data_IF_895061394769
#
_entry.id   IF_895061394769
#
_cell.length_a   1.000
_cell.length_b   1.000
_cell.length_c   1.000
_cell.angle_alpha   90.00
_cell.angle_beta   90.00
_cell.angle_gamma   90.00
#
_symmetry.space_group_name_H-M   'P 1'
#
loop_
_entity.id
_entity.type
_entity.pdbx_description
1 polymer ?
#
# COMPACT_ATOMS: atom_id res chain seq x y z
N UNK A 1 8.62 28.93 40.75
CA UNK A 1 8.26 28.48 39.59
C UNK A 1 9.55 28.23 38.48
N UNK A 2 9.26 26.45 37.81
CA UNK A 2 10.67 26.34 37.16
C UNK A 2 10.68 27.28 35.79
N UNK A 3 12.15 27.62 35.71
CA UNK A 3 12.01 28.59 34.04
C UNK A 3 11.63 27.01 32.82
N UNK A 4 10.84 27.40 32.60
CA UNK A 4 10.33 26.28 31.04
C UNK A 4 11.64 26.58 30.22
N UNK A 5 12.34 26.19 29.29
CA UNK A 5 13.58 26.07 28.00
C UNK A 5 11.78 25.95 27.11
N UNK A 6 11.92 27.10 26.20
CA UNK A 6 11.09 27.75 24.84
C UNK A 6 12.18 26.50 23.93
N UNK A 7 11.80 25.36 23.86
CA UNK A 7 12.18 24.29 22.45
C UNK A 7 11.98 25.07 20.94
N UNK A 8 12.63 25.02 20.39
CA UNK A 8 12.66 25.47 19.30
C UNK A 8 11.89 24.16 18.20
N UNK A 9 10.77 24.84 17.01
CA UNK A 9 10.22 23.55 16.52
C UNK A 9 11.28 22.85 15.80
N UNK A 10 10.78 21.47 15.78
CA UNK A 10 11.32 20.48 14.70
C UNK A 10 12.49 21.51 13.54
N UNK A 11 13.67 21.00 13.37
CA UNK A 11 13.80 21.03 12.13
C UNK A 11 13.20 21.07 11.00
N UNK A 12 13.04 21.87 10.09
CA UNK A 12 12.19 21.31 8.83
C UNK A 12 10.72 21.96 9.02
N UNK A 13 10.23 22.58 10.26
CA UNK A 13 9.52 22.69 10.56
C UNK A 13 8.63 24.27 9.92
N UNK A 14 8.00 24.64 8.84
CA UNK A 14 7.40 26.10 8.71
C UNK A 14 6.78 26.63 9.69
N UNK A 15 7.35 27.37 9.61
CA UNK A 15 6.63 28.65 10.68
C UNK A 15 5.63 29.69 9.82
N UNK A 16 4.97 29.74 9.71
CA UNK A 16 3.55 30.61 8.56
C UNK A 16 2.72 31.37 9.51
N UNK A 17 2.69 31.54 10.36
CA UNK A 17 1.97 31.95 11.36
C UNK A 17 3.04 32.70 12.45
N UNK A 18 2.27 34.49 12.67
CA UNK A 18 3.27 34.39 13.59
C UNK A 18 2.74 34.09 15.30
N UNK A 19 2.46 33.12 15.40
CA UNK A 19 2.24 32.40 16.71
C UNK A 19 2.51 32.60 17.96
N UNK A 20 2.06 33.26 18.91
CA UNK A 20 2.37 33.63 20.42
C UNK A 20 2.87 32.66 21.01
N UNK A 21 3.83 32.80 21.71
CA UNK A 21 4.74 32.12 22.99
C UNK A 21 3.55 30.86 23.19
N UNK A 22 2.74 31.12 24.15
CA UNK A 22 1.88 30.52 24.02
C UNK A 22 1.42 29.66 23.41
N UNK A 23 0.82 29.52 22.25
CA UNK A 23 0.62 28.64 20.93
C UNK A 23 2.11 27.86 20.59
N UNK A 24 3.05 28.17 20.58
CA UNK A 24 4.60 27.84 20.59
C UNK A 24 4.28 26.69 21.83
N UNK A 25 4.27 26.86 22.85
CA UNK A 25 4.03 25.94 24.00
C UNK A 25 3.60 25.38 24.15
N UNK A 26 1.96 25.22 23.62
CA UNK A 26 1.26 24.10 22.95
C UNK A 26 1.48 23.55 21.69
N UNK A 27 1.91 24.07 21.32
CA UNK A 27 2.30 23.05 19.87
C UNK A 27 3.17 21.74 20.11
N UNK A 28 4.66 22.36 21.06
CA UNK A 28 5.52 21.92 21.41
C UNK A 28 4.73 20.38 22.48
N UNK A 29 4.24 21.15 23.62
CA UNK A 29 3.58 19.82 24.19
C UNK A 29 2.42 18.63 23.37
N UNK A 30 2.40 19.32 22.24
CA UNK A 30 1.59 17.94 21.30
C UNK A 30 2.42 17.21 20.85
N UNK A 31 3.53 17.91 19.99
CA UNK A 31 4.78 17.05 19.40
C UNK A 31 5.11 16.54 20.51
N UNK A 32 5.62 16.45 21.68
CA UNK A 32 6.34 15.84 22.57
C UNK A 32 4.94 14.84 23.05
N UNK A 33 3.58 15.07 23.45
CA UNK A 33 2.78 13.77 23.24
C UNK A 33 3.18 12.51 22.59
N UNK A 34 2.99 13.46 21.12
CA UNK A 34 2.74 12.52 19.88
C UNK A 34 4.14 11.78 19.93
N UNK A 35 5.43 12.15 20.25
CA UNK A 35 6.69 11.46 20.67
C UNK A 35 6.42 10.36 21.56
N UNK A 36 5.77 10.54 22.25
CA UNK A 36 5.66 10.22 23.66
C UNK A 36 4.79 8.60 23.33
N UNK A 37 3.46 9.17 22.63
CA UNK A 37 2.51 7.87 22.27
C UNK A 37 3.18 7.40 20.94
N UNK A 38 3.87 7.49 20.44
CA UNK A 38 4.40 6.97 18.73
C UNK A 38 5.46 5.63 19.61
N UNK A 39 6.25 6.20 20.81
CA UNK A 39 7.71 4.72 21.22
C UNK A 39 6.41 3.94 22.26
N UNK A 40 4.83 4.03 22.34
CA UNK A 40 3.95 3.55 23.38
C UNK A 40 3.96 1.73 22.64
N UNK A 41 3.46 0.63 23.02
CA UNK A 41 2.43 -0.20 22.56
C UNK A 41 1.94 -0.27 22.69
N UNK A 42 0.48 0.05 21.74
CA UNK A 42 -0.78 0.52 21.50
C UNK A 42 -1.45 -0.84 21.54
N UNK A 43 -2.12 -1.13 22.39
CA UNK A 43 -2.71 -2.62 22.32
C UNK A 43 -4.06 -1.85 21.62
N UNK A 44 -4.22 -2.44 20.55
CA UNK A 44 -5.26 -1.72 19.25
C UNK A 44 -6.45 -2.89 19.60
N UNK A 45 -7.75 -2.14 20.32
CA UNK A 45 -8.54 -2.96 20.83
C UNK A 45 -9.24 -3.50 19.19
N UNK A 46 -9.61 -4.37 19.55
CA UNK A 46 -9.99 -5.60 17.88
C UNK A 46 -10.65 -5.29 17.21
N UNK A 47 -10.81 -5.52 16.31
CA UNK A 47 -12.45 -4.80 15.39
C UNK A 47 -13.54 -5.23 15.67
N UNK A 48 -14.82 -3.99 15.22
CA UNK A 48 -15.66 -4.22 16.10
C UNK A 48 -16.52 -4.83 14.37
N UNK A 49 -17.36 -5.61 14.62
CA UNK A 49 -17.82 -6.52 13.80
C UNK A 49 -19.72 -6.58 14.28
N UNK A 50 -20.42 -6.13 13.03
CA UNK A 50 -22.31 -6.43 13.18
C UNK A 50 -22.78 -8.04 13.17
N UNK A 51 -24.31 -7.77 13.05
CA UNK A 51 -23.98 -9.13 13.02
C UNK A 51 -24.32 -9.80 11.69
N UNK A 52 -24.22 -9.04 10.42
CA UNK A 52 -24.08 -8.99 9.10
C UNK A 52 -22.76 -9.14 8.56
N UNK A 53 -21.66 -9.08 9.22
CA UNK A 53 -20.50 -9.58 9.58
C UNK A 53 -19.59 -7.90 8.98
N UNK A 54 -20.03 -6.95 9.34
CA UNK A 54 -19.86 -5.36 8.80
C UNK A 54 -19.12 -4.69 9.70
N UNK A 55 -18.30 -3.94 9.63
CA UNK A 55 -17.26 -3.42 10.65
C UNK A 55 -17.69 -2.22 10.51
N UNK A 56 -17.73 -2.42 12.32
CA UNK A 56 -18.90 -0.94 13.33
C UNK A 56 -17.79 -0.23 13.55
N UNK A 57 -18.05 1.54 13.56
CA UNK A 57 -16.84 2.43 14.02
C UNK A 57 -17.47 2.95 15.36
N UNK A 58 -16.66 2.92 16.37
CA UNK A 58 -17.16 3.46 17.90
C UNK A 58 -17.79 5.14 18.15
N UNK A 59 -18.51 5.44 18.53
CA UNK A 59 -18.64 6.85 18.90
C UNK A 59 -17.15 6.95 19.24
N UNK A 60 -16.91 8.38 18.84
CA UNK A 60 -15.37 8.94 18.74
C UNK A 60 -14.06 8.78 17.89
N UNK A 61 -14.37 7.35 17.34
CA UNK A 61 -13.78 7.00 16.16
C UNK A 61 -13.07 8.08 15.59
N UNK A 62 -11.67 8.70 15.28
CA UNK A 62 -10.95 9.24 13.96
C UNK A 62 -10.63 8.69 12.65
N UNK A 63 -11.39 9.09 11.79
CA UNK A 63 -11.30 8.88 10.04
C UNK A 63 -10.48 10.17 9.74
N UNK A 64 -9.23 9.58 8.72
CA UNK A 64 -8.50 10.29 7.73
C UNK A 64 -8.52 9.92 6.58
N UNK A 65 -9.19 10.37 5.35
CA UNK A 65 -8.81 10.08 4.09
C UNK A 65 -7.71 11.02 3.38
N UNK A 66 -7.21 10.18 2.47
CA UNK A 66 -6.59 10.60 1.28
C UNK A 66 -7.57 10.90 0.01
N UNK A 67 -7.08 11.65 -0.72
CA UNK A 67 -7.24 12.07 -1.92
C UNK A 67 -7.68 10.58 -2.61
N UNK A 68 -6.02 10.57 -2.87
CA UNK A 68 -5.85 8.90 -3.96
C UNK A 68 -4.61 8.26 -3.49
N UNK A 69 -4.31 7.02 -3.49
CA UNK A 69 -3.55 5.86 -2.86
C UNK A 69 -2.39 6.55 -4.15
N UNK A 70 -1.48 6.80 -3.48
CA UNK A 70 0.72 6.84 -3.84
C UNK A 70 1.25 6.48 -2.74
N UNK A 71 1.78 5.13 -3.40
CA UNK A 71 2.73 4.23 -1.97
C UNK A 71 3.73 5.15 -1.63
N UNK A 72 4.34 5.92 -2.31
CA UNK A 72 5.36 6.54 -1.20
C UNK A 72 5.13 7.50 -0.21
N UNK A 73 3.90 8.20 -0.16
CA UNK A 73 2.80 8.66 0.52
C UNK A 73 2.00 7.80 1.15
N UNK A 74 1.78 6.71 1.55
CA UNK A 74 1.19 5.60 2.29
C UNK A 74 2.17 4.80 2.74
N UNK A 75 3.48 5.00 2.22
CA UNK A 75 4.90 4.55 3.47
C UNK A 75 5.59 5.46 4.17
N UNK A 76 5.37 6.78 3.84
CA UNK A 76 5.65 7.43 4.69
C UNK A 76 4.62 7.49 6.07
N UNK A 77 3.15 7.54 5.96
CA UNK A 77 2.19 7.43 6.91
C UNK A 77 2.51 6.10 7.95
N UNK A 78 3.25 5.20 7.44
CA UNK A 78 3.28 3.62 7.84
C UNK A 78 4.50 4.03 8.98
N UNK A 79 5.50 5.02 8.68
CA UNK A 79 6.59 5.39 9.49
C UNK A 79 6.25 6.30 10.33
N UNK A 80 5.40 7.32 10.00
CA UNK A 80 5.36 8.22 11.10
C UNK A 80 4.25 8.31 11.67
N UNK A 81 3.17 8.03 10.91
CA UNK A 81 1.54 8.60 11.36
C UNK A 81 0.65 9.45 10.07
N UNK A 82 0.14 10.07 11.10
CA UNK A 82 -0.21 11.57 9.75
C UNK A 82 0.02 12.65 10.31
N UNK A 83 0.74 13.34 9.80
CA UNK A 83 1.51 14.69 10.10
C UNK A 83 0.34 15.87 9.62
N UNK A 84 0.88 17.28 10.38
CA UNK A 84 -0.14 18.40 9.47
C UNK A 84 1.25 18.80 8.22
N UNK A 85 0.77 19.47 7.47
CA UNK A 85 1.62 19.72 6.18
C UNK A 85 3.25 20.31 6.48
N UNK A 86 2.75 21.83 7.30
CA UNK A 86 4.22 21.97 7.76
C UNK A 86 4.93 21.43 8.48
N UNK A 87 5.03 20.49 9.39
CA UNK A 87 5.65 19.21 9.66
C UNK A 87 6.77 18.39 8.72
N UNK A 88 5.74 18.54 6.94
CA UNK A 88 6.39 17.48 5.91
C UNK A 88 7.10 18.90 5.17
N UNK A 89 7.19 19.80 5.55
CA UNK A 89 7.44 20.63 4.46
C UNK A 89 6.99 21.62 3.56
N UNK A 90 5.28 21.10 3.89
CA UNK A 90 4.36 21.68 2.75
C UNK A 90 3.35 23.05 3.09
N UNK A 91 3.18 23.82 2.63
CA UNK A 91 2.36 24.91 2.92
C UNK A 91 1.61 25.13 3.11
N UNK A 92 0.42 25.46 4.21
CA UNK A 92 -1.05 25.43 4.31
C UNK A 92 -1.75 25.72 3.38
N UNK A 93 -2.92 25.78 2.87
CA UNK A 93 -4.05 26.17 2.12
C UNK A 93 -4.60 27.68 2.42
N UNK A 94 -4.30 27.49 3.88
CA UNK A 94 -5.08 28.82 4.91
C UNK A 94 -6.17 28.29 5.99
N UNK A 95 -6.19 26.85 5.72
CA UNK A 95 -7.31 26.65 6.57
C UNK A 95 -7.23 26.06 8.07
N UNK A 96 -5.80 25.03 8.31
CA UNK A 96 -5.92 24.41 9.37
C UNK A 96 -4.43 24.19 9.54
N UNK A 97 -3.90 25.63 10.29
CA UNK A 97 -2.46 25.46 10.52
C UNK A 97 -1.59 25.11 11.42
N UNK A 98 -0.82 24.01 11.49
CA UNK A 98 0.11 23.23 12.54
C UNK A 98 -0.81 21.95 12.77
N UNK A 99 -2.11 21.52 11.92
CA UNK A 99 -3.08 20.54 12.38
C UNK A 99 -2.94 19.44 11.37
N UNK A 100 -3.41 18.33 11.77
CA UNK A 100 -3.84 17.45 10.60
C UNK A 100 -5.31 17.26 11.23
N UNK A 101 -6.23 17.29 9.76
CA UNK A 101 -7.74 16.75 9.97
C UNK A 101 -8.26 15.46 10.12
N UNK A 102 -9.81 15.25 10.95
CA UNK A 102 -10.07 14.46 10.86
C UNK A 102 -11.34 14.42 11.19
N UNK A 103 -12.35 13.47 10.37
CA UNK A 103 -13.67 13.06 10.89
C UNK A 103 -13.86 12.69 12.08
N UNK A 104 -14.68 12.70 12.95
CA UNK A 104 -15.12 12.42 13.77
C UNK A 104 -16.39 11.63 13.52
N UNK A 105 -16.12 10.34 14.14
CA UNK A 105 -18.15 9.31 14.52
C UNK A 105 -18.80 9.81 15.42
N UNK A 106 -19.98 10.59 15.25
CA UNK A 106 -20.55 11.19 16.87
C UNK A 106 -21.54 9.93 16.89
N UNK A 107 -21.54 8.95 16.48
CA UNK A 107 -22.35 8.03 16.97
C UNK A 107 -22.24 6.31 16.52
N UNK A 108 -22.27 5.81 17.69
CA UNK A 108 -21.80 3.94 17.05
C UNK A 108 -22.61 3.70 15.42
N UNK A 109 -21.62 3.02 14.75
CA UNK A 109 -22.31 2.78 13.34
C UNK A 109 -21.57 2.10 12.19
N UNK A 110 -22.40 1.44 11.39
CA UNK A 110 -21.25 1.01 10.12
C UNK A 110 -20.38 1.66 9.39
N UNK A 111 -19.55 1.21 8.91
CA UNK A 111 -18.71 2.04 8.03
C UNK A 111 -19.62 2.27 6.70
N UNK A 112 -20.63 1.90 5.97
CA UNK A 112 -21.15 1.68 5.40
C UNK A 112 -22.36 2.97 5.76
N UNK A 113 -23.12 3.29 6.86
CA UNK A 113 -23.99 3.85 6.91
C UNK A 113 -23.39 5.15 7.06
N UNK A 114 -22.20 5.64 8.03
CA UNK A 114 -21.37 6.70 8.05
C UNK A 114 -21.01 6.93 6.90
N UNK A 115 -20.55 6.14 5.88
CA UNK A 115 -20.23 6.76 4.34
C UNK A 115 -21.59 7.23 3.64
N UNK A 116 -22.82 6.77 3.83
CA UNK A 116 -24.08 7.46 3.07
C UNK A 116 -24.76 8.21 3.79
N UNK A 117 -23.71 8.82 4.80
CA UNK A 117 -24.54 10.44 6.03
C UNK A 117 -23.58 11.43 5.11
N UNK A 118 -23.06 11.20 4.24
CA UNK A 118 -22.33 12.58 3.86
C UNK A 118 -22.80 12.80 2.04
N UNK A 119 -23.05 13.96 2.16
CA UNK A 119 -23.38 14.84 0.44
C UNK A 119 -22.12 15.05 -0.23
N UNK A 120 -21.57 13.83 -1.07
CA UNK A 120 -20.40 14.36 -1.73
C UNK A 120 -20.25 15.12 -2.24
N UNK A 121 -21.34 16.48 -2.40
CA UNK A 121 -21.42 18.12 -3.17
C UNK A 121 -20.25 19.22 -2.31
N UNK A 122 -20.39 18.43 -0.64
CA UNK A 122 -19.66 19.10 0.64
C UNK A 122 -17.99 19.53 0.42
N UNK A 123 -17.83 18.43 -0.48
CA UNK A 123 -15.59 18.72 -0.80
C UNK A 123 -15.19 17.68 0.29
N UNK A 124 -15.84 17.36 1.48
CA UNK A 124 -15.13 16.93 2.54
C UNK A 124 -15.84 15.63 3.03
N UNK A 125 -15.54 14.60 3.01
CA UNK A 125 -15.66 13.40 3.09
C UNK A 125 -14.91 12.33 3.78
N UNK A 126 -15.45 11.72 4.70
CA UNK A 126 -14.56 10.79 5.69
C UNK A 126 -13.36 9.97 4.72
N UNK A 127 -13.76 9.46 3.28
CA UNK A 127 -13.10 8.38 2.64
C UNK A 127 -12.50 9.14 0.94
N UNK A 128 -12.43 10.35 0.95
CA UNK A 128 -11.91 11.08 -0.38
C UNK A 128 -12.75 11.03 -1.13
N UNK A 129 -13.70 11.87 -1.45
CA UNK A 129 -14.71 12.03 -2.54
C UNK A 129 -14.73 10.19 -3.10
N UNK A 130 -15.15 9.37 -2.68
CA UNK A 130 -15.18 8.08 -3.56
C UNK A 130 -14.67 7.90 -5.04
N UNK A 131 -14.15 8.20 -4.71
CA UNK A 131 -13.00 7.49 -6.14
C UNK A 131 -12.51 6.39 -5.49
N UNK A 132 -12.33 5.57 -6.58
CA UNK A 132 -12.18 3.79 -6.51
C UNK A 132 -10.46 3.81 -5.99
N UNK A 133 -9.65 4.53 -6.16
CA UNK A 133 -8.44 4.36 -5.56
C UNK A 133 -8.25 5.07 -4.13
N UNK A 134 -9.67 5.72 -3.61
CA UNK A 134 -8.75 5.92 -2.18
C UNK A 134 -8.81 5.47 -0.89
N UNK A 135 -7.86 5.67 -0.12
CA UNK A 135 -7.96 5.23 1.31
C UNK A 135 -8.07 6.13 2.11
N UNK A 136 -8.88 5.34 3.59
CA UNK A 136 -8.01 5.89 4.68
C UNK A 136 -8.36 5.34 5.88
N UNK A 137 -7.65 6.33 6.60
CA UNK A 137 -6.92 5.72 8.14
C UNK A 137 -8.35 5.96 8.86
N UNK A 138 -8.49 4.72 10.19
CA UNK A 138 -9.21 4.59 10.83
C UNK A 138 -8.56 4.29 12.12
N UNK A 139 -8.54 5.77 13.46
CA UNK A 139 -7.77 5.41 14.75
C UNK A 139 -8.80 5.25 15.81
N UNK A 140 -8.21 4.54 16.68
CA UNK A 140 -9.17 3.98 18.05
C UNK A 140 -9.44 5.19 18.80
N UNK A 141 -10.91 5.47 19.57
CA UNK A 141 -11.09 6.88 20.15
C UNK A 141 -10.85 5.11 21.79
N UNK A 142 -9.23 5.57 21.72
CA UNK A 142 -8.67 5.07 23.59
C UNK A 142 -8.06 6.15 24.34
N UNK A 143 -8.30 5.99 25.38
CA UNK A 143 -7.85 7.26 26.57
C UNK A 143 -6.06 6.84 26.19
N UNK A 144 -5.52 6.90 25.47
CA UNK A 144 -4.37 7.10 25.01
C UNK A 144 -4.35 8.48 23.76
N UNK A 145 -5.09 8.46 22.91
CA UNK A 145 -5.76 9.49 22.09
C UNK A 145 -5.93 10.41 22.58
N UNK A 146 -6.56 10.43 23.85
CA UNK A 146 -7.41 11.22 24.80
C UNK A 146 -6.31 12.49 25.08
N UNK A 147 -4.92 11.73 25.08
CA UNK A 147 -3.79 12.93 25.57
C UNK A 147 -3.87 13.79 24.38
N UNK A 148 -4.01 13.25 22.95
CA UNK A 148 -3.81 14.27 21.65
C UNK A 148 -5.10 15.20 21.17
N UNK A 149 -6.12 14.56 22.04
CA UNK A 149 -7.62 15.20 21.54
C UNK A 149 -7.79 16.41 22.84
N UNK A 150 -6.87 16.54 23.61
CA UNK A 150 -6.94 17.72 24.74
C UNK A 150 -7.13 19.21 24.12
N UNK A 151 -6.44 19.43 22.91
CA UNK A 151 -6.28 20.94 22.31
C UNK A 151 -6.91 20.48 20.75
N UNK A 152 -7.94 19.64 20.56
CA UNK A 152 -8.31 18.95 19.45
C UNK A 152 -9.50 20.75 18.97
N UNK A 153 -8.96 21.31 18.11
CA UNK A 153 -9.16 22.84 17.64
C UNK A 153 -11.05 23.10 17.58
N UNK A 154 -11.62 22.46 17.51
CA UNK A 154 -13.30 21.90 17.13
C UNK A 154 -13.98 21.11 18.64
N UNK A 155 -13.28 21.02 19.25
CA UNK A 155 -13.75 21.31 20.62
C UNK A 155 -13.96 21.81 21.89
N UNK A 156 -14.98 21.70 22.77
CA UNK A 156 -15.69 23.15 23.55
C UNK A 156 -14.99 22.33 24.93
N UNK A 157 -13.74 22.25 25.19
CA UNK A 157 -13.56 21.54 26.67
C UNK A 157 -12.52 22.21 27.83
N UNK A 158 -12.05 23.51 27.44
CA UNK A 158 -10.90 24.40 28.03
C UNK A 158 -10.66 25.62 27.55
N UNK A 159 -9.99 26.60 28.41
CA UNK A 159 -9.57 28.01 27.80
C UNK A 159 -8.05 27.57 26.73
N UNK A 160 -7.92 26.55 26.88
CA UNK A 160 -6.99 26.11 26.08
C UNK A 160 -7.08 25.55 24.83
N UNK A 161 -8.32 25.69 24.22
CA UNK A 161 -9.33 25.08 23.29
C UNK A 161 -9.75 26.18 22.69
N UNK A 162 -9.55 27.33 23.47
CA UNK A 162 -9.79 28.95 23.02
C UNK A 162 -8.71 29.40 22.26
N UNK A 163 -7.60 29.05 22.99
CA UNK A 163 -6.21 28.96 22.03
C UNK A 163 -5.89 28.47 20.58
N UNK A 164 -6.28 27.22 20.86
CA UNK A 164 -6.08 26.53 20.10
C UNK A 164 -7.07 26.22 18.55
N UNK A 165 -8.32 27.10 18.91
CA UNK A 165 -9.00 27.73 18.08
C UNK A 165 -8.32 28.45 16.83
N UNK A 166 -7.58 29.26 17.03
CA UNK A 166 -6.30 30.22 16.35
C UNK A 166 -6.03 29.62 15.64
N UNK A 167 -5.78 28.45 15.52
CA UNK A 167 -4.83 27.75 14.43
C UNK A 167 -5.77 27.15 13.07
N UNK A 168 -6.87 27.26 13.40
CA UNK A 168 -8.20 27.05 12.54
C UNK A 168 -8.75 28.53 11.99
N UNK A 169 -9.04 28.90 10.67
CA UNK A 169 -8.94 29.90 10.26
C UNK A 169 -11.03 29.27 10.06
N UNK A 170 -11.48 29.66 10.79
CA UNK A 170 -12.99 29.06 10.85
C UNK A 170 -13.83 29.56 9.75
N UNK A 171 -13.79 30.47 9.27
CA UNK A 171 -13.67 31.56 8.13
C UNK A 171 -14.28 30.86 6.81
N UNK A 172 -13.18 29.98 6.76
CA UNK A 172 -13.47 29.12 5.40
C UNK A 172 -14.33 27.86 5.49
N UNK A 173 -15.02 27.36 6.50
CA UNK A 173 -15.64 26.61 6.75
C UNK A 173 -17.32 26.75 6.55
N UNK A 174 -17.87 27.45 6.35
CA UNK A 174 -19.26 27.68 6.41
C UNK A 174 -19.90 26.47 6.11
N UNK A 175 -20.69 25.84 6.80
CA UNK A 175 -21.30 24.88 7.17
C UNK A 175 -20.74 23.68 7.16
N UNK A 176 -19.79 23.35 8.10
CA UNK A 176 -19.62 22.12 8.27
C UNK A 176 -20.07 21.85 10.42
N UNK A 177 -20.13 20.71 10.05
CA UNK A 177 -20.86 20.32 11.25
C UNK A 177 -19.10 20.18 12.07
N UNK A 178 -19.11 20.97 13.20
CA UNK A 178 -17.72 20.42 13.67
C UNK A 178 -17.70 19.81 14.87
N UNK A 179 -18.77 19.11 15.76
CA UNK A 179 -19.03 17.53 16.45
C UNK A 179 -18.49 16.81 16.01
N UNK A 180 -18.57 16.82 14.33
CA UNK A 180 -18.00 15.57 13.32
C UNK A 180 -16.73 15.91 12.94
N UNK A 181 -16.03 17.02 13.48
CA UNK A 181 -14.78 17.47 12.79
C UNK A 181 -13.60 16.98 14.30
N UNK A 182 -12.35 16.67 13.70
CA UNK A 182 -11.30 16.69 14.51
C UNK A 182 -10.14 17.77 14.32
N UNK A 183 -9.57 18.40 14.83
CA UNK A 183 -8.36 18.61 14.10
C UNK A 183 -7.13 18.83 15.32
N UNK A 184 -6.06 17.62 14.71
CA UNK A 184 -4.97 17.50 16.16
C UNK A 184 -4.21 18.37 16.15
N UNK A 185 -3.77 19.24 16.65
CA UNK A 185 -2.10 19.52 16.43
C UNK A 185 -1.36 18.60 16.24
N UNK A 186 -0.25 18.74 15.43
CA UNK A 186 1.35 18.25 14.51
C UNK A 186 0.90 16.80 13.69
N UNK A 187 -0.54 16.00 14.48
CA UNK A 187 -0.53 14.62 13.99
C UNK A 187 -0.79 13.82 14.95
N UNK A 188 -1.13 12.31 14.23
CA UNK A 188 -1.64 10.89 15.33
C UNK A 188 -0.84 9.91 14.74
N UNK A 189 0.28 9.16 15.29
CA UNK A 189 1.41 8.51 14.94
C UNK A 189 0.83 7.32 14.72
N UNK A 190 1.40 6.55 13.33
CA UNK A 190 1.00 5.21 12.87
C UNK A 190 0.64 4.02 13.99
N UNK A 191 1.07 4.03 14.95
CA UNK A 191 0.71 2.86 15.81
C UNK A 191 -0.72 3.02 16.70
N UNK A 192 -1.18 4.21 16.50
CA UNK A 192 -2.58 4.44 16.77
C UNK A 192 -3.79 3.94 15.97
N UNK A 193 -3.04 3.76 14.68
CA UNK A 193 -4.12 3.25 13.55
C UNK A 193 -4.40 2.10 13.86
N UNK A 194 -5.61 1.85 13.84
CA UNK A 194 -6.49 0.26 13.94
C UNK A 194 -7.26 -0.27 12.77
N UNK A 195 -7.50 0.43 11.66
CA UNK A 195 -7.46 -0.49 10.82
C UNK A 195 -7.85 0.99 9.30
N UNK A 196 -7.85 0.17 8.41
CA UNK A 196 -7.63 1.27 6.20
C UNK A 196 -9.02 0.26 6.14
N UNK A 197 -9.66 1.90 5.51
CA UNK A 197 -10.57 1.49 4.61
C UNK A 197 -10.08 1.90 3.43
N UNK A 198 -10.63 1.07 1.91
CA UNK A 198 -10.27 1.05 0.85
C UNK A 198 -11.31 1.41 -0.62
N UNK A 199 -10.76 1.45 -1.73
CA UNK A 199 -11.72 1.92 -2.39
C UNK A 199 -11.84 0.73 -3.47
N UNK A 200 -12.61 0.91 -4.35
CA UNK A 200 -13.33 -0.49 -5.49
C UNK A 200 -11.66 -1.29 -6.27
N UNK A 201 -11.35 0.03 -7.00
CA UNK A 201 -9.61 -0.37 -7.06
C UNK A 201 -8.46 -0.78 -6.83
N UNK A 202 -8.36 -0.44 -5.36
CA UNK A 202 -7.68 -1.00 -4.32
C UNK A 202 -7.83 -2.57 -3.88
N UNK A 203 -9.28 -2.46 -3.64
CA UNK A 203 -9.88 -3.72 -3.36
C UNK A 203 -9.68 -5.00 -4.19
N UNK A 204 -9.72 -4.52 -5.29
CA UNK A 204 -9.14 -5.68 -6.68
C UNK A 204 -8.35 -5.72 -7.05
N UNK A 205 -7.30 -5.16 -6.52
CA UNK A 205 -5.74 -5.38 -6.57
C UNK A 205 -4.75 -6.38 -5.01
N UNK A 206 -5.04 -7.69 -5.65
CA UNK A 206 -4.31 -8.55 -5.08
C UNK A 206 -2.56 -7.71 -4.61
N UNK A 207 -1.81 -7.18 -5.12
CA UNK A 207 -0.44 -6.35 -5.39
C UNK A 207 -0.71 -5.50 -4.42
N UNK A 208 -1.78 -4.67 -4.31
CA UNK A 208 -2.39 -3.45 -3.43
C UNK A 208 -2.58 -3.96 -2.13
N UNK A 209 -3.37 -4.20 -1.98
CA UNK A 209 -3.80 -4.94 -0.89
C UNK A 209 -2.63 -5.39 -0.03
N UNK A 210 -2.06 -6.41 -0.37
CA UNK A 210 -0.78 -6.76 -0.19
C UNK A 210 0.82 -6.19 0.40
N UNK A 211 0.51 -5.58 -0.27
CA UNK A 211 1.28 -3.92 -0.13
C UNK A 211 0.62 -3.38 1.26
N UNK A 212 -0.35 -2.75 1.68
CA UNK A 212 -0.91 -2.56 2.79
C UNK A 212 -0.85 -3.05 4.13
N UNK A 213 -0.93 -4.83 4.04
CA UNK A 213 -0.87 -5.55 5.02
C UNK A 213 0.59 -5.28 5.22
N UNK A 214 1.72 -5.28 4.09
CA UNK A 214 3.29 -5.31 4.93
C UNK A 214 3.51 -4.00 5.49
N UNK A 215 2.91 -3.30 5.14
CA UNK A 215 2.99 -1.59 6.35
C UNK A 215 2.63 -1.64 7.38
N UNK A 216 1.13 -1.96 7.20
CA UNK A 216 0.33 -2.21 8.11
C UNK A 216 -0.54 -3.38 9.32
N UNK A 217 0.63 -3.92 9.67
CA UNK A 217 0.63 -5.39 9.82
C UNK A 217 -0.36 -5.60 11.17
N UNK A 218 -0.78 -4.71 11.87
CA UNK A 218 -1.48 -4.42 12.93
C UNK A 218 -2.65 -3.76 12.53
N UNK A 219 -3.13 -3.47 11.50
CA UNK A 219 -4.04 -2.93 11.12
C UNK A 219 -5.44 -3.67 10.73
N UNK A 220 -6.64 -3.67 10.58
CA UNK A 220 -7.66 -4.44 9.73
C UNK A 220 -7.64 -3.67 8.46
N UNK A 221 -7.93 -4.72 7.34
CA UNK A 221 -8.60 -3.82 5.96
C UNK A 221 -9.72 -3.70 6.09
N UNK A 222 -10.90 -2.93 5.37
CA UNK A 222 -12.20 -2.78 5.38
C UNK A 222 -11.68 -1.99 4.10
N UNK A 223 -13.59 -3.18 2.81
CA UNK A 223 -13.96 -1.74 1.78
C UNK A 223 -14.87 -0.99 2.40
N UNK A 224 -14.99 0.26 1.51
CA UNK A 224 -16.07 1.10 1.78
C UNK A 224 -17.33 0.82 2.13
N UNK A 225 -17.39 -0.66 2.24
CA UNK A 225 -18.93 -0.92 2.60
C UNK A 225 -18.80 -1.66 3.99
N UNK A 226 -17.63 -1.73 4.54
CA UNK A 226 -17.19 -2.34 5.30
C UNK A 226 -17.00 -3.70 5.79
N UNK A 227 -17.51 -4.40 4.31
CA UNK A 227 -16.82 -5.90 4.82
C UNK A 227 -15.43 -5.94 4.84
N UNK A 228 -15.10 -6.80 5.74
CA UNK A 228 -13.49 -6.85 6.19
C UNK A 228 -12.85 -7.87 4.79
N UNK A 229 -11.83 -7.33 4.38
CA UNK A 229 -10.71 -7.43 3.46
C UNK A 229 -9.08 -8.81 4.19
N UNK A 230 -8.89 -8.06 5.51
CA UNK A 230 -8.09 -8.30 6.10
C UNK A 230 -8.00 -7.98 7.77
N UNK A 231 -7.96 -9.06 8.44
CA UNK A 231 -8.30 -8.76 9.81
C UNK A 231 -6.81 -9.68 10.41
N UNK A 232 -5.96 -8.70 11.30
CA UNK A 232 -5.07 -9.03 11.96
C UNK A 232 -5.23 -9.70 12.94
N UNK A 233 -5.12 -11.26 12.31
CA UNK A 233 -5.43 -11.99 13.67
C UNK A 233 -4.45 -11.90 13.99
N UNK A 234 -4.64 -12.31 16.08
CA UNK A 234 -3.43 -12.24 16.90
C UNK A 234 -2.48 -13.39 16.36
N UNK A 235 -1.63 -12.92 15.65
CA UNK A 235 -0.56 -13.99 15.56
C UNK A 235 0.21 -14.65 16.36
N UNK A 236 -0.22 -15.71 17.39
CA UNK A 236 0.59 -16.19 18.33
C UNK A 236 1.76 -16.31 18.03
N UNK A 237 3.16 -15.99 18.71
CA UNK A 237 4.76 -15.87 17.81
C UNK A 237 5.24 -17.11 17.48
N UNK A 238 4.60 -18.02 17.93
CA UNK A 238 4.79 -19.71 16.85
C UNK A 238 4.45 -19.45 15.88
N UNK A 239 3.29 -18.94 14.90
CA UNK A 239 2.61 -19.10 13.89
C UNK A 239 3.43 -18.27 12.94
N UNK A 240 4.51 -17.17 13.96
CA UNK A 240 5.22 -16.02 12.57
C UNK A 240 6.46 -17.05 12.93
N UNK A 241 6.74 -17.83 13.36
CA UNK A 241 8.17 -18.95 13.61
C UNK A 241 7.77 -19.80 12.29
N UNK A 242 6.60 -20.38 12.36
CA UNK A 242 5.84 -21.86 11.65
C UNK A 242 5.63 -21.17 10.02
N UNK A 243 5.29 -19.33 10.22
CA UNK A 243 4.91 -18.96 8.82
C UNK A 243 6.64 -19.04 7.94
N UNK A 244 7.36 -17.93 8.89
CA UNK A 244 8.38 -17.91 8.14
C UNK A 244 9.41 -18.72 7.83
N UNK A 245 9.65 -20.28 8.38
CA UNK A 245 9.94 -21.29 8.14
C UNK A 245 9.25 -21.93 6.95
N UNK A 246 8.06 -21.63 6.68
CA UNK A 246 7.45 -22.26 5.73
C UNK A 246 7.77 -21.26 4.42
N UNK A 247 7.66 -19.77 4.65
CA UNK A 247 8.28 -18.87 3.56
C UNK A 247 9.80 -19.59 2.96
N UNK A 248 10.73 -19.98 3.83
CA UNK A 248 12.06 -20.54 3.90
C UNK A 248 11.87 -21.68 3.12
N UNK A 249 10.87 -22.59 3.78
CA UNK A 249 11.31 -24.24 2.57
C UNK A 249 10.69 -23.81 1.46
N UNK A 250 9.54 -22.69 0.72
CA UNK A 250 9.24 -22.42 -0.06
C UNK A 250 10.06 -21.97 -1.07
N UNK A 251 11.20 -20.76 -0.80
CA UNK A 251 12.27 -20.58 -1.06
C UNK A 251 12.94 -21.27 -1.47
N UNK A 252 13.40 -22.62 -0.91
CA UNK A 252 14.09 -23.22 -0.89
C UNK A 252 13.93 -23.97 -2.22
N UNK A 253 12.67 -24.32 -1.91
CA UNK A 253 12.66 -25.47 -3.23
C UNK A 253 12.19 -24.72 -4.66
N UNK A 254 11.78 -23.57 -4.26
CA UNK A 254 11.75 -22.86 -5.67
C UNK A 254 13.19 -22.57 -6.20
N UNK A 255 14.19 -21.92 -5.52
CA UNK A 255 15.86 -22.00 -5.54
C UNK A 255 16.13 -23.59 -6.87
N UNK A 256 15.55 -24.73 -6.17
CA UNK A 256 16.51 -25.81 -6.47
C UNK A 256 15.18 -25.88 -7.83
N UNK A 257 13.90 -25.71 -7.48
CA UNK A 257 13.24 -26.25 -9.11
C UNK A 257 13.96 -25.10 -10.42
N UNK A 258 14.56 -23.74 -10.00
CA UNK A 258 14.57 -22.59 -10.74
C UNK A 258 16.13 -23.87 -11.42
N UNK A 259 16.98 -23.59 -10.76
CA UNK A 259 18.54 -24.27 -11.16
C UNK A 259 18.24 -25.87 -11.61
N UNK A 260 16.99 -27.33 -11.84
CA UNK A 260 16.93 -27.74 -11.95
C UNK A 260 16.01 -27.68 -13.75
N UNK A 261 15.32 -26.63 -13.83
CA UNK A 261 15.12 -26.14 -14.82
C UNK A 261 15.89 -25.45 -15.76
N UNK A 262 17.14 -24.49 -15.07
CA UNK A 262 18.26 -24.62 -15.75
C UNK A 262 18.85 -25.40 -16.60
N UNK A 263 19.09 -26.54 -15.74
CA UNK A 263 20.11 -27.56 -15.99
C UNK A 263 19.35 -28.08 -17.21
N UNK A 264 17.60 -28.37 -17.43
CA UNK A 264 16.94 -28.87 -18.52
C UNK A 264 17.09 -28.35 -19.99
N UNK A 265 17.31 -27.07 -19.72
CA UNK A 265 17.27 -25.83 -20.61
C UNK A 265 18.49 -25.97 -21.14
N UNK A 266 19.69 -26.52 -20.14
CA UNK A 266 21.07 -26.48 -21.24
C UNK A 266 21.55 -28.24 -21.33
N UNK A 267 20.45 -28.96 -21.06
CA UNK A 267 20.82 -30.53 -21.69
C UNK A 267 19.56 -29.94 -22.83
N UNK A 268 18.68 -30.00 -23.08
CA UNK A 268 17.62 -29.51 -24.33
C UNK A 268 18.35 -29.18 -25.55
N UNK A 269 19.39 -27.45 -25.14
CA UNK A 269 20.04 -27.21 -25.55
C UNK A 269 21.01 -28.01 -26.67
N UNK A 270 21.37 -28.56 -25.63
CA UNK A 270 22.52 -29.48 -25.91
C UNK A 270 22.20 -30.53 -26.86
N UNK A 271 21.52 -31.36 -26.79
CA UNK A 271 20.70 -32.52 -27.52
C UNK A 271 20.00 -31.62 -28.77
N UNK A 272 19.71 -30.48 -29.07
CA UNK A 272 19.43 -29.69 -30.03
C UNK A 272 20.58 -29.50 -30.89
N UNK A 273 21.92 -29.02 -30.63
CA UNK A 273 22.84 -28.88 -31.12
C UNK A 273 23.33 -29.80 -31.57
N UNK A 274 22.89 -30.92 -31.35
CA UNK A 274 23.41 -32.50 -31.48
C UNK A 274 23.15 -32.66 -33.01
N UNK A 275 21.44 -32.28 -32.84
CA UNK A 275 20.77 -32.98 -34.35
C UNK A 275 20.48 -32.15 -34.68
N UNK A 276 20.69 -30.65 -34.64
CA UNK A 276 21.17 -29.86 -35.90
C UNK A 276 22.65 -30.16 -36.32
N UNK A 277 23.77 -30.78 -35.81
CA UNK A 277 24.75 -30.91 -36.46
C UNK A 277 24.45 -32.52 -37.07
N UNK A 278 23.65 -33.41 -36.50
CA UNK A 278 23.71 -34.64 -37.39
C UNK A 278 22.95 -34.25 -38.34
N UNK A 279 21.67 -33.28 -38.93
CA UNK A 279 20.98 -33.04 -39.75
C UNK A 279 21.53 -32.22 -41.01
N UNK A 280 22.32 -31.87 -40.60
CA UNK A 280 23.74 -30.82 -41.34
C UNK A 280 24.34 -31.63 -42.03
N UNK A 281 25.63 -32.52 -41.28
CA UNK A 281 26.05 -33.57 -42.04
C UNK A 281 25.23 -34.61 -43.22
N UNK A 282 23.86 -34.70 -42.80
CA UNK A 282 22.74 -35.76 -43.45
C UNK A 282 22.75 -34.66 -44.99
N UNK A 283 22.07 -33.29 -44.82
CA UNK A 283 22.29 -33.01 -45.89
C UNK A 283 23.00 -32.86 -46.44
N UNK A 284 24.44 -32.56 -46.03
CA UNK A 284 25.49 -32.46 -46.96
C UNK A 284 26.01 -33.64 -47.74
N UNK A 285 25.52 -34.98 -47.25
CA UNK A 285 25.93 -36.37 -47.62
C UNK A 285 25.17 -37.47 -48.39
N UNK A 286 23.94 -36.69 -47.88
CA UNK A 286 22.79 -37.84 -48.47
C UNK A 286 22.14 -37.01 -49.30
N UNK A 287 21.14 -37.65 -49.86
CA UNK A 287 20.27 -37.49 -51.45
C UNK A 287 18.84 -36.42 -50.46
N UNK A 288 18.11 -36.29 -51.13
CA UNK A 288 16.58 -35.88 -50.65
C UNK A 288 15.80 -37.07 -50.39
N UNK A 289 15.86 -38.00 -51.08
CA UNK A 289 15.16 -38.94 -50.33
C UNK A 289 15.16 -39.72 -49.14
N UNK A 290 16.78 -39.92 -48.83
CA UNK A 290 17.31 -40.95 -47.88
C UNK A 290 16.96 -40.36 -46.75
N UNK A 291 17.13 -38.50 -46.91
CA UNK A 291 17.11 -38.07 -45.56
C UNK A 291 15.59 -38.00 -45.07
N UNK A 292 14.74 -37.83 -46.77
CA UNK A 292 13.10 -37.64 -46.01
C UNK A 292 12.91 -39.15 -45.97
N UNK A 293 12.60 -40.07 -45.76
CA UNK A 293 13.20 -41.36 -45.04
C UNK A 293 13.97 -41.42 -43.84
N UNK A 294 14.57 -41.17 -43.71
CA UNK A 294 15.29 -40.92 -42.23
C UNK A 294 13.90 -39.94 -41.46
N UNK A 295 13.64 -38.81 -41.94
CA UNK A 295 13.16 -38.00 -41.03
C UNK A 295 11.56 -38.63 -40.84
N UNK A 296 10.80 -39.15 -41.68
CA UNK A 296 9.28 -40.10 -41.81
C UNK A 296 9.43 -41.41 -41.10
N UNK A 297 10.52 -41.93 -41.03
CA UNK A 297 10.78 -43.07 -39.89
C UNK A 297 10.98 -42.74 -38.25
N UNK A 298 11.50 -41.45 -38.68
CA UNK A 298 12.24 -40.76 -36.64
C UNK A 298 10.49 -40.67 -36.65
N UNK A 299 9.27 -40.44 -37.05
CA UNK A 299 7.97 -39.91 -36.78
C UNK A 299 7.61 -38.56 -36.82
N UNK A 300 8.20 -38.16 -38.21
CA UNK A 300 7.90 -36.75 -38.69
C UNK A 300 6.35 -36.75 -39.58
N UNK A 301 5.55 -36.23 -39.08
CA UNK A 301 4.48 -36.36 -39.77
C UNK A 301 4.36 -35.80 -41.42
N UNK A 302 3.71 -36.10 -42.64
CA UNK A 302 3.81 -35.90 -43.41
C UNK A 302 3.84 -37.04 -44.68
N UNK A 303 3.66 -36.31 -45.92
CA UNK A 303 3.84 -37.36 -46.52
C UNK A 303 4.78 -37.63 -47.52
N UNK A 304 5.57 -38.62 -47.75
CA UNK A 304 7.11 -38.80 -48.17
C UNK A 304 7.14 -37.58 -49.69
N UNK A 305 6.46 -37.27 -50.87
CA UNK A 305 6.33 -35.88 -51.16
C UNK A 305 6.61 -34.75 -50.60
N UNK A 306 5.80 -34.38 -49.17
CA UNK A 306 5.56 -33.27 -48.53
C UNK A 306 7.23 -33.17 -47.74
N UNK A 307 7.62 -34.39 -47.27
CA UNK A 307 8.99 -34.36 -46.37
C UNK A 307 10.31 -33.68 -47.44
N UNK A 308 10.07 -34.06 -48.53
CA UNK A 308 11.05 -34.19 -49.85
C UNK A 308 11.06 -32.60 -49.84
N UNK A 309 9.88 -32.09 -50.26
CA UNK A 309 10.24 -30.67 -50.59
C UNK A 309 10.68 -29.88 -49.15
N UNK A 310 10.67 -30.11 -48.43
CA UNK A 310 11.04 -29.85 -46.78
C UNK A 310 12.41 -29.93 -46.86
N UNK A 311 12.49 -30.76 -46.98
CA UNK A 311 14.03 -31.31 -47.02
C UNK A 311 15.14 -30.35 -48.47
N UNK A 312 14.46 -30.31 -49.50
CA UNK A 312 14.85 -29.36 -50.72
C UNK A 312 15.11 -28.08 -50.16
N UNK A 313 13.76 -27.43 -49.39
CA UNK A 313 14.29 -25.97 -49.31
C UNK A 313 15.45 -25.93 -47.85
N UNK A 314 15.54 -26.69 -47.23
CA UNK A 314 16.36 -26.67 -46.15
C UNK A 314 17.77 -26.93 -46.82
N UNK A 315 18.25 -27.74 -48.33
CA UNK A 315 19.48 -27.76 -48.63
C UNK A 315 19.76 -26.06 -48.97
N UNK A 316 18.54 -25.38 -49.73
CA UNK A 316 18.47 -23.90 -50.35
C UNK A 316 18.88 -23.24 -49.80
N UNK A 317 18.72 -22.95 -48.48
CA UNK A 317 18.51 -22.13 -47.54
C UNK A 317 20.46 -22.26 -46.79
N UNK A 318 20.30 -23.80 -46.88
CA UNK A 318 21.91 -23.60 -46.10
C UNK A 318 23.06 -23.30 -47.07
N UNK A 319 22.52 -23.93 -48.58
CA UNK A 319 23.37 -22.97 -49.76
C UNK A 319 23.80 -21.22 -49.73
N UNK A 320 22.66 -20.85 -49.66
CA UNK A 320 22.10 -19.46 -49.58
C UNK A 320 23.44 -18.72 -48.27
N UNK A 321 23.24 -19.65 -47.04
CA UNK A 321 23.71 -19.30 -46.03
C UNK A 321 25.29 -19.20 -46.05
N UNK A 322 25.79 -20.30 -46.41
CA UNK A 322 27.45 -20.51 -47.05
C UNK A 322 28.07 -19.47 -47.63
N UNK A 323 26.97 -19.31 -49.26
CA UNK A 323 27.31 -18.12 -49.59
C UNK A 323 26.97 -16.90 -49.66
N UNK A 324 26.75 -16.20 -48.51
CA UNK A 324 26.53 -14.98 -47.42
C UNK A 324 27.55 -14.74 -46.97
N UNK A 325 28.42 -16.09 -46.19
CA UNK A 325 29.38 -15.80 -45.14
C UNK A 325 30.61 -16.05 -45.86
N UNK A 326 30.82 -16.60 -47.14
CA UNK A 326 31.75 -16.55 -47.66
C UNK A 326 32.04 -14.76 -48.67
N UNK A 327 30.99 -14.16 -48.99
CA UNK A 327 31.34 -12.84 -49.12
C UNK A 327 31.29 -11.89 -48.13
N UNK A 328 31.88 -12.21 -47.23
CA UNK A 328 32.23 -11.04 -46.00
C UNK A 328 33.81 -11.36 -45.86
#
# INVERSE_FOLDING_TARGET
MAEIEILDLPNGFIDELNISDIQKKILNEQINRFDKLKTQIIDNKGISINEDGKVVLKEGTLIHGTSYFEPEKITNISKTGILTGQSLGIEEDGETFYCADFHRVSKTTTIEEYNKSFNYRDGRTPFGHFRNSSIAFIISPDSKLDELLSYDCYRENTNASDITKSFVNEMGLPNVDKEKLSSILYGVPSNAFLGIVIGDEIFKSEETVSFLIQLFPNCYITSKTGELVYEPTKFNEKEKIDLARQKYLLSVEKEMLTENLKNKEIELQREKNKYDALMDAMLDVCTIEQVAAVLLKNGWQGSLESTMKYVERLKEERTNQIELQTQK
#
